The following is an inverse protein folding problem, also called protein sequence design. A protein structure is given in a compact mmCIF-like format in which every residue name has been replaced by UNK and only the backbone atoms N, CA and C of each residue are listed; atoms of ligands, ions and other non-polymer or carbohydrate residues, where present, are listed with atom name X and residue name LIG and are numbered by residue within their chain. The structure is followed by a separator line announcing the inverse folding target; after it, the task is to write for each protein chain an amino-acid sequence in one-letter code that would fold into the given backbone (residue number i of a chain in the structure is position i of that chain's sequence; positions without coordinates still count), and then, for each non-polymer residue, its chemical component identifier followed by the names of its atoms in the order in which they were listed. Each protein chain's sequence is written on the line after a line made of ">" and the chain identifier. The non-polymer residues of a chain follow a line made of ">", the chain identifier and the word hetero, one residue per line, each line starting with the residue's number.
data_IF_688472349246
#
_entry.id   IF_688472349246
#
_cell.length_a   1.000
_cell.length_b   1.000
_cell.length_c   1.000
_cell.angle_alpha   90.00
_cell.angle_beta   90.00
_cell.angle_gamma   90.00
#
_symmetry.space_group_name_H-M   'P 1'
#
loop_
_entity.id
_entity.type
_entity.pdbx_description
1 polymer ?
#
# COMPACT_ATOMS: atom_id res chain seq x y z
N UNK A 1 -28.30 -10.45 25.30
CA UNK A 1 -26.87 -10.21 24.97
C UNK A 1 -25.81 -10.22 23.68
N UNK A 2 -26.19 -10.85 22.78
CA UNK A 2 -25.95 -11.28 21.90
C UNK A 2 -25.64 -10.43 20.64
N UNK A 3 -27.03 -9.75 20.24
CA UNK A 3 -27.24 -8.69 19.02
C UNK A 3 -26.24 -7.73 18.96
N UNK A 4 -25.59 -7.00 20.21
CA UNK A 4 -24.75 -5.87 19.80
C UNK A 4 -23.63 -5.93 19.52
N UNK A 5 -22.99 -7.59 20.02
CA UNK A 5 -21.55 -7.49 19.48
C UNK A 5 -21.29 -8.26 17.55
N UNK A 6 -22.65 -8.49 17.03
CA UNK A 6 -23.09 -8.92 15.39
C UNK A 6 -22.58 -7.48 14.66
N UNK A 7 -23.61 -6.66 15.28
CA UNK A 7 -23.55 -5.14 14.59
C UNK A 7 -22.09 -4.48 14.55
N UNK A 8 -21.72 -4.51 15.52
CA UNK A 8 -19.97 -4.10 15.53
C UNK A 8 -18.67 -4.62 15.01
N UNK A 9 -19.40 -6.11 14.33
CA UNK A 9 -18.31 -6.34 13.91
C UNK A 9 -18.33 -6.58 12.03
N UNK A 10 -20.02 -6.28 11.92
CA UNK A 10 -19.91 -6.38 10.48
C UNK A 10 -19.32 -4.10 9.92
N UNK A 11 -19.48 -3.71 10.53
CA UNK A 11 -19.48 -2.08 10.24
C UNK A 11 -17.36 -2.12 10.34
N UNK A 12 -16.55 -3.22 11.28
CA UNK A 12 -15.79 -2.54 10.92
C UNK A 12 -15.22 -3.46 9.67
N UNK A 13 -15.61 -4.73 9.12
CA UNK A 13 -14.94 -5.46 7.93
C UNK A 13 -15.88 -4.26 6.85
N UNK A 14 -16.77 -3.84 6.68
CA UNK A 14 -17.40 -2.64 5.60
C UNK A 14 -16.73 -1.85 5.82
N UNK A 15 -15.76 -0.90 6.51
CA UNK A 15 -14.74 0.30 6.68
C UNK A 15 -13.19 -0.44 6.18
N UNK A 16 -12.63 -1.29 6.32
CA UNK A 16 -11.94 -2.11 5.88
C UNK A 16 -11.85 -2.54 4.33
N UNK A 17 -13.35 -3.16 4.03
CA UNK A 17 -13.64 -3.17 2.42
C UNK A 17 -13.21 -2.05 1.80
N UNK A 18 -13.78 -0.91 2.08
CA UNK A 18 -14.21 0.37 1.42
C UNK A 18 -12.50 0.81 1.64
N UNK A 19 -11.80 1.41 2.63
CA UNK A 19 -10.51 1.67 2.23
C UNK A 19 -10.05 1.07 1.40
N UNK A 20 -9.99 -0.09 1.47
CA UNK A 20 -8.65 -0.90 0.49
C UNK A 20 -9.83 -0.80 -1.10
N UNK A 21 -10.89 -0.64 -1.48
CA UNK A 21 -11.25 -0.23 -2.31
C UNK A 21 -10.45 1.26 -2.84
N UNK A 22 -10.93 2.38 -2.06
CA UNK A 22 -10.16 3.50 -2.53
C UNK A 22 -8.83 3.24 -2.40
N UNK A 23 -7.82 2.67 -1.85
CA UNK A 23 -6.76 2.99 -2.24
C UNK A 23 -6.33 2.31 -3.46
N UNK A 24 -7.08 0.69 -4.23
CA UNK A 24 -6.42 0.24 -4.81
C UNK A 24 -7.64 1.11 -6.21
N UNK A 25 -8.30 1.81 -6.15
CA UNK A 25 -8.61 2.92 -6.95
C UNK A 25 -7.82 4.12 -7.50
N UNK A 26 -7.92 4.91 -6.33
CA UNK A 26 -6.29 5.27 -5.97
C UNK A 26 -4.90 4.92 -6.91
N UNK A 27 -4.80 4.37 -6.45
CA UNK A 27 -3.34 3.41 -7.39
C UNK A 27 -3.35 3.20 -8.47
N UNK A 28 -4.55 3.25 -9.07
CA UNK A 28 -4.68 2.23 -10.69
C UNK A 28 -5.42 3.80 -11.20
N UNK A 29 -5.50 4.97 -10.61
CA UNK A 29 -5.69 6.30 -11.02
C UNK A 29 -4.75 7.38 -11.33
N UNK A 30 -3.61 7.27 -10.62
CA UNK A 30 -2.05 7.40 -10.45
C UNK A 30 -1.52 6.10 -11.37
N UNK A 31 -1.85 5.42 -11.80
CA UNK A 31 -0.93 4.03 -12.71
C UNK A 31 -1.81 4.97 -14.13
N UNK A 32 -2.55 4.97 -14.36
CA UNK A 32 -3.40 5.53 -15.55
C UNK A 32 -2.86 6.50 -16.18
N UNK A 33 -2.64 7.98 -14.85
CA UNK A 33 -2.25 9.27 -15.63
C UNK A 33 -0.73 9.17 -15.98
N UNK A 34 0.59 8.01 -15.04
CA UNK A 34 1.41 7.95 -15.52
C UNK A 34 1.63 7.23 -16.70
N UNK A 35 0.87 6.16 -17.13
CA UNK A 35 1.13 5.97 -18.26
C UNK A 35 0.51 6.15 -19.44
N UNK A 36 -0.28 7.81 -19.28
CA UNK A 36 -0.60 8.89 -20.25
C UNK A 36 0.00 9.67 -20.35
N UNK A 37 1.19 9.95 -19.80
CA UNK A 37 2.51 10.98 -19.66
C UNK A 37 3.40 10.40 -20.63
N UNK A 38 3.56 9.13 -21.41
CA UNK A 38 4.76 8.24 -22.17
C UNK A 38 6.10 8.57 -21.42
N UNK A 39 6.68 7.43 -22.21
CA UNK A 39 7.91 7.89 -21.74
C UNK A 39 8.66 6.56 -21.06
N UNK A 40 9.89 6.11 -20.90
CA UNK A 40 10.49 4.78 -20.18
C UNK A 40 10.22 5.03 -18.89
N UNK A 41 10.24 5.98 -17.90
CA UNK A 41 10.19 6.75 -17.17
C UNK A 41 9.15 6.43 -16.48
N UNK A 42 7.67 6.87 -16.68
CA UNK A 42 7.13 6.97 -16.86
C UNK A 42 5.80 5.41 -17.06
N UNK A 43 6.58 5.00 -17.74
CA UNK A 43 5.74 3.77 -18.08
C UNK A 43 6.16 2.77 -16.84
N UNK A 44 7.31 2.82 -16.27
CA UNK A 44 7.93 2.06 -15.18
C UNK A 44 7.31 2.14 -14.23
N UNK A 45 7.08 3.57 -14.02
CA UNK A 45 6.11 3.97 -12.70
C UNK A 45 5.23 3.64 -12.68
N UNK A 46 4.07 3.95 -13.73
CA UNK A 46 2.59 2.96 -13.69
C UNK A 46 2.51 1.67 -13.54
N UNK A 47 3.84 0.71 -14.19
CA UNK A 47 3.86 -0.49 -13.90
C UNK A 47 4.34 -0.96 -12.20
N UNK A 48 4.82 -0.34 -12.31
CA UNK A 48 4.96 -0.48 -10.13
C UNK A 48 4.33 -0.15 -9.38
N UNK A 49 2.92 1.00 -9.66
CA UNK A 49 1.74 1.58 -9.31
C UNK A 49 0.86 0.12 -9.36
N UNK A 50 0.77 -0.46 -10.68
CA UNK A 50 -0.06 -1.72 -11.29
C UNK A 50 0.43 -3.32 -10.43
N UNK A 51 1.64 -3.19 -10.12
CA UNK A 51 1.82 -4.40 -9.49
C UNK A 51 1.53 -4.03 -7.75
N UNK A 52 1.59 -3.32 -7.36
CA UNK A 52 1.07 -2.55 -6.19
C UNK A 52 -0.06 -2.83 -6.11
N UNK A 53 -0.80 -2.31 -6.63
CA UNK A 53 -2.55 -2.56 -6.52
C UNK A 53 -2.92 -3.94 -6.63
N UNK A 54 -2.29 -4.70 -7.85
CA UNK A 54 -2.47 -6.43 -7.86
C UNK A 54 -2.51 -6.55 -6.24
N UNK A 55 -0.91 -6.20 -5.62
CA UNK A 55 -0.92 -6.92 -4.60
C UNK A 55 -1.72 -6.97 -3.71
N UNK A 56 -2.47 -5.58 -3.33
CA UNK A 56 -3.10 -5.25 -2.12
C UNK A 56 -4.63 -5.85 -2.27
N UNK A 57 -5.14 -6.95 -3.64
CA UNK A 57 -6.12 -7.38 -3.95
C UNK A 57 -6.20 -9.25 -3.70
N UNK A 58 -4.88 -9.13 -4.03
CA UNK A 58 -4.38 -11.00 -4.20
C UNK A 58 -4.42 -11.79 -2.89
N UNK A 59 -5.30 -12.96 -3.05
CA UNK A 59 -5.31 -13.57 -1.02
C UNK A 59 -4.18 -14.22 -1.02
N UNK A 60 -4.26 -14.88 -0.01
CA UNK A 60 -2.80 -16.27 0.19
C UNK A 60 -1.97 -15.44 0.81
N UNK A 61 -0.54 -16.00 0.61
CA UNK A 61 1.00 -15.72 1.20
C UNK A 61 1.41 -14.10 1.36
N UNK A 62 0.76 -13.67 -0.21
CA UNK A 62 0.31 -12.10 0.04
C UNK A 62 0.01 -11.36 1.04
N UNK A 63 -1.44 -11.89 0.78
CA UNK A 63 -2.21 -11.13 2.15
C UNK A 63 -1.63 -11.07 3.52
N UNK A 64 -0.78 -12.09 4.06
CA UNK A 64 -0.19 -11.82 5.06
C UNK A 64 0.94 -10.90 5.32
N UNK A 65 1.75 -10.66 4.41
CA UNK A 65 2.32 -9.47 3.96
C UNK A 65 1.98 -7.74 3.91
N UNK A 66 0.61 -8.19 3.98
CA UNK A 66 -0.11 -6.92 2.81
C UNK A 66 0.28 -5.46 4.05
N UNK A 67 0.42 -5.57 4.98
CA UNK A 67 1.50 -4.63 5.70
C UNK A 67 2.55 -4.42 5.11
N UNK A 68 3.50 -4.45 4.08
CA UNK A 68 5.04 -4.36 3.35
C UNK A 68 4.02 -3.83 2.26
N UNK A 69 2.97 -4.25 1.54
CA UNK A 69 2.28 -3.90 0.11
C UNK A 69 2.76 -1.74 0.59
N UNK A 70 1.19 -1.78 1.89
CA UNK A 70 1.10 -0.35 1.91
C UNK A 70 2.91 0.09 2.58
N UNK A 71 3.38 -0.38 3.15
CA UNK A 71 4.32 0.83 3.45
C UNK A 71 5.32 1.25 1.82
N UNK A 72 5.34 0.08 1.07
CA UNK A 72 6.40 -0.18 -0.34
C UNK A 72 5.66 1.25 -0.71
N UNK A 73 3.85 0.92 -0.81
CA UNK A 73 2.70 1.88 -2.14
C UNK A 73 3.41 3.17 -1.41
N UNK A 74 3.29 3.47 0.41
CA UNK A 74 3.57 5.39 0.65
C UNK A 74 5.04 5.32 0.46
N UNK A 75 6.11 4.82 0.44
CA UNK A 75 7.16 5.12 0.03
C UNK A 75 8.11 4.98 -1.35
N UNK A 76 6.75 4.34 -2.04
CA UNK A 76 6.98 4.75 -3.89
C UNK A 76 6.21 5.97 -4.29
N UNK A 77 4.91 6.18 -3.66
CA UNK A 77 4.62 7.94 -3.89
C UNK A 77 5.18 8.59 -3.22
N UNK A 78 5.36 8.92 -2.10
CA UNK A 78 6.46 9.74 -1.59
C UNK A 78 7.55 10.03 -2.37
N UNK A 79 8.18 8.90 -3.34
CA UNK A 79 9.44 8.60 -3.94
C UNK A 79 9.03 9.52 -4.76
N UNK A 80 7.85 9.36 -5.71
CA UNK A 80 7.43 10.26 -7.20
C UNK A 80 7.14 11.83 -6.62
N UNK A 81 6.84 11.89 -5.69
CA UNK A 81 6.18 13.05 -5.53
C UNK A 81 7.53 13.90 -5.37
N UNK A 82 8.42 13.42 -4.40
CA UNK A 82 10.01 13.81 -4.10
C UNK A 82 10.67 13.98 -5.51
N UNK A 83 10.44 13.31 -6.43
CA UNK A 83 11.52 13.15 -7.71
C UNK A 83 10.55 13.98 -8.64
N UNK A 84 9.30 14.64 -8.30
CA UNK A 84 8.45 15.61 -9.32
C UNK A 84 8.58 16.81 -8.42
N UNK A 85 8.94 17.09 -6.81
CA UNK A 85 9.22 18.57 -6.76
C UNK A 85 10.89 18.49 -7.19
N UNK A 86 11.77 17.92 -7.57
CA UNK A 86 13.30 18.13 -7.91
C UNK A 86 13.24 18.40 -9.30
N UNK A 87 12.49 17.79 -10.11
CA UNK A 87 13.12 17.94 -11.18
C UNK A 87 11.52 18.01 -12.22
N UNK A 88 10.68 17.57 -11.78
CA UNK A 88 9.34 17.54 -12.61
C UNK A 88 8.98 18.90 -13.67
N UNK A 89 8.38 18.49 -14.26
CA UNK A 89 7.40 20.04 -15.01
C UNK A 89 6.05 19.78 -14.62
N UNK A 90 5.72 21.36 -14.49
CA UNK A 90 4.77 21.95 -13.86
C UNK A 90 3.69 22.31 -14.90
N UNK A 91 2.83 21.31 -14.84
CA UNK A 91 1.69 21.40 -15.55
C UNK A 91 -0.13 20.74 -15.20
N UNK A 92 -1.22 21.30 -15.07
CA UNK A 92 -1.81 20.57 -14.69
C UNK A 92 -2.10 19.28 -14.43
N UNK A 93 -1.83 18.12 -15.46
CA UNK A 93 -2.17 17.05 -14.77
C UNK A 93 -0.87 16.48 -14.03
N UNK A 94 -0.38 16.88 -13.99
CA UNK A 94 1.41 16.38 -12.99
C UNK A 94 0.83 17.14 -11.77
N UNK A 95 0.02 18.13 -11.62
CA UNK A 95 -0.36 18.32 -10.08
C UNK A 95 -1.61 17.58 -9.45
N UNK A 96 -2.25 17.61 -10.39
CA UNK A 96 -3.44 16.39 -10.36
C UNK A 96 -3.03 14.86 -9.95
N UNK A 97 -2.41 14.52 -10.78
CA UNK A 97 -1.45 12.85 -10.22
C UNK A 97 -0.89 13.53 -8.77
N UNK A 98 -0.40 14.32 -8.30
CA UNK A 98 0.29 15.09 -6.83
C UNK A 98 -0.79 14.72 -6.25
N UNK A 99 -1.95 15.31 -6.28
CA UNK A 99 -3.04 15.51 -5.91
C UNK A 99 -3.02 14.16 -5.24
N UNK A 100 -3.24 12.76 -6.12
CA UNK A 100 -3.96 11.96 -6.07
C UNK A 100 -3.27 10.88 -4.86
N UNK A 101 -1.39 11.13 -5.53
CA UNK A 101 -0.67 10.51 -4.79
C UNK A 101 -0.83 10.70 -3.27
N UNK A 102 -0.75 12.32 -2.60
CA UNK A 102 -1.06 12.93 -1.31
C UNK A 102 -2.04 12.13 -0.59
N UNK A 103 -3.13 11.66 -1.45
CA UNK A 103 -4.66 11.28 -1.44
C UNK A 103 -4.72 9.70 -0.84
N UNK A 104 -3.33 8.93 -2.07
CA UNK A 104 -3.26 7.72 -1.81
C UNK A 104 -2.34 7.34 -0.26
N UNK A 105 -1.33 8.26 -0.17
CA UNK A 105 -0.45 8.10 0.73
C UNK A 105 -1.83 8.23 2.24
N UNK A 106 -2.65 8.99 2.46
CA UNK A 106 -3.30 9.65 3.50
C UNK A 106 -3.97 8.46 3.66
N UNK A 107 -4.44 8.10 2.95
CA UNK A 107 -5.61 6.74 3.00
C UNK A 107 -5.02 5.46 3.36
N UNK A 108 -3.72 4.93 2.88
CA UNK A 108 -2.82 4.03 3.26
C UNK A 108 -2.38 4.19 4.40
N UNK A 109 -1.88 5.25 4.71
CA UNK A 109 -1.56 5.51 6.33
C UNK A 109 -2.69 5.17 7.26
N UNK A 110 -3.40 5.94 7.07
CA UNK A 110 -5.07 5.36 8.25
C UNK A 110 -5.25 3.79 7.77
N UNK A 111 -5.41 3.66 6.87
CA UNK A 111 -5.49 1.80 6.54
C UNK A 111 -4.42 1.15 7.80
N UNK A 112 -3.15 1.81 7.31
CA UNK A 112 -2.29 1.04 8.07
C UNK A 112 -2.40 1.29 9.72
N UNK A 113 -2.83 2.34 10.35
CA UNK A 113 -3.02 2.41 11.55
C UNK A 113 -3.95 1.97 11.92
N UNK A 114 -5.23 2.17 11.26
CA UNK A 114 -6.45 1.15 11.59
C UNK A 114 -6.16 -0.65 11.60
N UNK A 115 -5.47 -1.04 10.84
CA UNK A 115 -5.54 -2.68 10.33
C UNK A 115 -4.25 -2.89 11.24
N UNK A 116 -3.33 -2.29 11.09
CA UNK A 116 -1.69 -3.03 12.01
C UNK A 116 -1.47 -2.29 12.59
N UNK A 117 -2.01 -1.53 13.72
CA UNK A 117 -1.61 -0.47 14.70
C UNK A 117 -0.62 0.17 14.87
N UNK A 118 -0.82 0.65 13.27
CA UNK A 118 0.56 2.25 13.13
C UNK A 118 1.74 1.81 13.10
N UNK A 119 2.79 2.40 13.53
CA UNK A 119 4.36 1.81 13.35
C UNK A 119 4.76 1.13 14.16
N UNK A 120 4.10 1.12 15.19
CA UNK A 120 4.60 0.26 16.49
C UNK A 120 4.35 -0.94 15.94
N UNK A 121 2.55 -1.61 15.47
CA UNK A 121 2.08 -2.96 14.98
C UNK A 121 2.65 -3.09 13.64
N UNK A 122 3.51 -2.57 13.13
CA UNK A 122 4.08 -2.96 11.62
C UNK A 122 5.83 -2.67 12.45
N UNK A 123 6.27 -2.62 13.32
CA UNK A 123 7.59 -3.08 13.91
C UNK A 123 7.40 -4.45 14.26
N UNK A 124 6.77 -4.68 15.00
CA UNK A 124 6.13 -5.58 15.75
C UNK A 124 6.20 -6.77 14.71
N UNK A 125 5.30 -6.84 13.64
CA UNK A 125 5.30 -7.64 12.34
C UNK A 125 6.62 -7.87 11.86
N UNK A 126 7.36 -6.86 11.29
CA UNK A 126 8.88 -6.75 11.11
C UNK A 126 9.47 -7.75 11.49
N UNK A 127 9.05 -7.06 13.14
CA UNK A 127 10.00 -8.46 14.49
C UNK A 127 9.90 -9.82 14.09
N UNK A 128 8.84 -10.49 13.94
CA UNK A 128 7.81 -11.33 13.74
C UNK A 128 8.04 -12.15 12.72
N UNK A 129 8.47 -11.36 11.44
CA UNK A 129 8.65 -12.10 10.09
C UNK A 129 10.32 -12.55 9.88
N UNK A 130 11.41 -11.57 10.69
CA UNK A 130 12.49 -11.97 10.72
C UNK A 130 12.99 -13.20 11.84
N UNK A 131 12.54 -13.71 12.65
CA UNK A 131 12.35 -14.28 13.35
C UNK A 131 12.07 -15.40 13.16
N UNK A 132 10.71 -15.38 12.01
CA UNK A 132 10.43 -16.90 11.32
C UNK A 132 11.59 -17.24 10.15
N UNK A 133 12.06 -16.46 9.97
CA UNK A 133 13.53 -16.52 8.78
C UNK A 133 14.18 -17.12 9.16
N UNK A 134 14.87 -16.55 10.26
CA UNK A 134 16.16 -16.58 11.07
C UNK A 134 15.73 -18.55 11.43
N UNK A 135 14.87 -18.44 12.10
CA UNK A 135 14.09 -19.94 12.74
C UNK A 135 14.70 -20.98 11.42
N UNK A 136 13.59 -20.63 10.56
CA UNK A 136 13.78 -21.74 9.69
C UNK A 136 15.33 -21.89 8.96
N UNK A 137 15.96 -20.94 8.71
CA UNK A 137 17.39 -21.49 8.04
C UNK A 137 17.96 -22.24 9.04
N UNK A 138 18.14 -22.10 10.38
CA UNK A 138 18.80 -22.94 11.65
C UNK A 138 18.32 -24.10 11.48
N UNK A 139 17.05 -24.57 11.19
CA UNK A 139 16.62 -25.83 11.28
C UNK A 139 16.82 -26.43 10.02
N UNK A 140 17.20 -25.72 8.87
CA UNK A 140 17.32 -25.75 6.96
C UNK A 140 18.62 -26.65 7.71
N UNK A 141 19.72 -25.98 8.45
CA UNK A 141 21.46 -26.13 8.14
C UNK A 141 21.89 -27.44 9.39
N UNK A 142 21.02 -28.07 9.90
CA UNK A 142 20.66 -29.10 10.70
C UNK A 142 20.81 -30.16 10.15
N UNK A 143 20.02 -30.43 9.37
CA UNK A 143 19.99 -32.01 7.80
C UNK A 143 21.24 -31.80 7.22
#
# INVERSE_FOLDING_TARGET
>A
MATTSMVHRTDSRLGSSVLRTLVVTLTFATAAIHASMGGLLFLANALVYVILAVAMIVPGPIGQVRWLVRIALIGFAAATIGGWLLLGARFPLAYLDKGIEVSLITVVAFELWRTDGGPIGVARQARRLIVRLTGMQIAKGRR
#
